data_IF_215052393263
#
_entry.id   IF_215052393263
#
_cell.length_a   1.000
_cell.length_b   1.000
_cell.length_c   1.000
_cell.angle_alpha   90.00
_cell.angle_beta   90.00
_cell.angle_gamma   90.00
#
_symmetry.space_group_name_H-M   'P 1'
#
loop_
_entity.id
_entity.type
_entity.pdbx_description
1 polymer ?
#
# COMPACT_ATOMS: atom_id res chain seq x y z
N UNK A 1 -24.89 17.80 -3.68
CA UNK A 1 -25.05 17.85 -2.59
C UNK A 1 -24.54 19.34 -1.84
N UNK A 2 -25.68 19.71 -1.15
CA UNK A 2 -25.26 21.00 -0.65
C UNK A 2 -24.41 21.33 0.57
N UNK A 3 -24.07 21.90 1.22
CA UNK A 3 -23.64 22.11 2.78
C UNK A 3 -24.44 21.40 3.43
N UNK A 4 -25.69 21.95 3.49
CA UNK A 4 -27.09 21.65 4.17
C UNK A 4 -27.17 20.15 4.67
N UNK A 5 -26.80 19.05 3.84
CA UNK A 5 -26.95 17.64 4.06
C UNK A 5 -25.96 17.11 5.13
N UNK A 6 -24.69 17.84 5.49
CA UNK A 6 -23.82 17.77 6.45
C UNK A 6 -24.61 17.80 7.50
N UNK A 7 -24.93 16.36 8.65
CA UNK A 7 -25.47 16.54 10.38
C UNK A 7 -24.51 17.65 10.79
N UNK A 8 -24.75 18.89 11.20
CA UNK A 8 -23.88 19.63 12.01
C UNK A 8 -23.29 20.53 11.43
N UNK A 9 -24.05 20.81 9.81
CA UNK A 9 -23.00 21.90 8.76
C UNK A 9 -22.91 23.09 8.86
N UNK A 10 -23.99 23.37 10.03
CA UNK A 10 -24.15 25.07 10.73
C UNK A 10 -24.30 24.85 12.15
N UNK A 11 -23.20 25.36 12.64
CA UNK A 11 -23.73 25.93 14.06
C UNK A 11 -23.66 27.34 13.82
N UNK A 12 -24.57 27.80 14.30
CA UNK A 12 -24.63 29.76 14.78
C UNK A 12 -23.52 29.69 15.57
N UNK A 13 -22.87 30.28 14.91
CA UNK A 13 -21.63 31.06 15.81
C UNK A 13 -21.85 32.47 16.57
N UNK A 14 -22.92 33.26 17.33
CA UNK A 14 -22.94 34.25 17.94
C UNK A 14 -22.00 34.87 18.61
N UNK A 15 -21.57 35.90 18.11
CA UNK A 15 -20.56 36.65 19.00
C UNK A 15 -21.13 36.43 20.67
N UNK A 16 -20.09 36.68 21.54
CA UNK A 16 -18.10 36.28 21.18
C UNK A 16 -18.21 34.92 20.94
N UNK A 17 -18.02 34.27 19.42
CA UNK A 17 -17.82 33.07 18.84
C UNK A 17 -16.61 32.31 19.02
N UNK A 18 -15.77 33.15 19.91
CA UNK A 18 -13.89 32.63 19.71
C UNK A 18 -13.86 32.14 21.14
N UNK A 19 -14.75 30.93 21.37
CA UNK A 19 -14.26 29.89 22.26
C UNK A 19 -14.24 28.39 21.08
N UNK A 20 -12.62 28.32 20.73
CA UNK A 20 -12.23 26.95 19.94
C UNK A 20 -12.05 26.10 20.83
N UNK A 21 -12.43 24.92 20.39
CA UNK A 21 -12.12 24.09 21.13
C UNK A 21 -10.57 24.11 21.60
N UNK A 22 -10.20 24.26 23.09
CA UNK A 22 -8.70 24.36 23.27
C UNK A 22 -8.08 23.28 23.75
N UNK A 23 -8.64 22.31 23.75
CA UNK A 23 -8.78 20.89 24.67
C UNK A 23 -8.18 19.42 23.41
N UNK A 24 -7.50 19.24 22.97
CA UNK A 24 -7.31 17.96 21.85
C UNK A 24 -7.03 17.07 22.61
N UNK A 25 -7.17 16.89 24.25
CA UNK A 25 -6.91 15.26 24.54
C UNK A 25 -8.35 14.42 24.08
N UNK A 26 -9.43 14.58 23.67
CA UNK A 26 -9.74 13.28 22.99
C UNK A 26 -9.62 13.06 21.71
N UNK A 27 -8.43 13.84 21.58
CA UNK A 27 -7.94 13.24 19.80
C UNK A 27 -6.44 13.12 20.32
N UNK A 28 -5.90 12.87 20.97
CA UNK A 28 -4.50 12.77 21.26
C UNK A 28 -4.25 11.28 20.56
N UNK A 29 -3.39 10.81 20.43
CA UNK A 29 -3.01 9.73 20.24
C UNK A 29 -2.35 9.23 21.74
N UNK A 30 -2.22 7.74 21.75
CA UNK A 30 -1.84 7.13 22.84
C UNK A 30 -0.19 7.59 22.63
N UNK A 31 0.45 7.40 24.00
CA UNK A 31 1.77 7.86 23.91
C UNK A 31 2.99 7.06 23.97
N UNK A 32 1.91 5.47 24.09
CA UNK A 32 3.17 4.44 23.21
C UNK A 32 2.35 3.57 22.08
N UNK A 33 2.93 3.11 21.15
CA UNK A 33 2.28 2.21 20.20
C UNK A 33 1.26 1.26 21.23
N UNK A 34 0.38 1.06 20.88
CA UNK A 34 -0.81 -0.76 21.06
C UNK A 34 -0.02 -1.80 20.93
N UNK A 35 -0.14 -2.37 21.53
CA UNK A 35 0.52 -4.14 21.47
C UNK A 35 -0.22 -5.14 22.62
N UNK A 36 -0.24 -6.13 21.64
CA UNK A 36 -0.80 -6.95 21.80
C UNK A 36 0.03 -8.45 22.42
N UNK A 37 0.99 -8.83 21.57
CA UNK A 37 1.71 -10.16 21.39
C UNK A 37 2.83 -9.29 22.45
N UNK A 38 2.97 -10.50 24.00
CA UNK A 38 4.07 -10.12 24.79
C UNK A 38 3.02 -9.78 26.16
N UNK A 39 1.80 -9.42 26.28
CA UNK A 39 1.09 -9.05 27.37
C UNK A 39 0.07 -9.84 27.63
N UNK A 40 -0.72 -9.47 28.50
CA UNK A 40 -1.82 -10.09 29.20
C UNK A 40 -2.71 -10.40 28.05
N UNK A 41 -3.14 -9.28 27.38
CA UNK A 41 -3.84 -9.32 26.21
C UNK A 41 -3.95 -10.56 25.04
N UNK A 42 -2.65 -10.99 24.69
CA UNK A 42 -2.89 -12.20 23.85
C UNK A 42 -3.22 -13.33 24.07
N UNK A 43 -3.59 -13.66 25.56
CA UNK A 43 -4.24 -14.66 25.92
C UNK A 43 -5.83 -14.81 25.37
N UNK A 44 -6.66 -13.36 24.95
CA UNK A 44 -7.54 -13.50 24.69
C UNK A 44 -7.79 -13.55 23.45
N UNK A 45 -6.76 -13.86 22.14
CA UNK A 45 -6.69 -13.43 21.09
C UNK A 45 -7.44 -15.00 20.58
N UNK A 46 -8.34 -14.92 19.46
CA UNK A 46 -8.66 -16.14 18.70
C UNK A 46 -7.78 -16.76 18.17
N UNK A 47 -7.43 -18.29 18.61
CA UNK A 47 -6.61 -18.50 18.26
C UNK A 47 -6.49 -19.23 16.41
N UNK A 48 -7.55 -19.38 15.58
CA UNK A 48 -8.05 -19.12 14.48
C UNK A 48 -7.38 -17.87 13.45
N UNK A 49 -7.94 -16.95 13.91
CA UNK A 49 -6.94 -15.58 13.81
C UNK A 49 -5.26 -15.47 14.36
N UNK A 50 -4.80 -16.36 15.21
CA UNK A 50 -3.30 -16.38 14.86
C UNK A 50 -3.16 -17.47 14.15
N UNK A 51 -3.26 -18.39 13.97
CA UNK A 51 -3.21 -19.03 12.71
C UNK A 51 -3.29 -18.71 11.55
N UNK A 52 -4.22 -17.90 11.00
CA UNK A 52 -4.29 -17.02 9.91
C UNK A 52 -3.24 -15.81 9.31
N UNK A 53 -3.25 -15.43 10.39
CA UNK A 53 -2.03 -14.22 10.86
C UNK A 53 -0.48 -14.78 10.17
N UNK A 54 -0.19 -15.74 11.11
CA UNK A 54 1.04 -16.68 10.89
C UNK A 54 1.00 -17.60 9.70
N UNK A 55 0.26 -18.32 8.70
CA UNK A 55 0.29 -18.22 7.76
C UNK A 55 -0.03 -17.24 6.60
N UNK A 56 -0.74 -16.34 6.58
CA UNK A 56 -0.34 -15.05 5.67
C UNK A 56 1.16 -14.31 5.70
N UNK A 57 1.50 -14.38 7.03
CA UNK A 57 3.00 -13.64 7.14
C UNK A 57 3.90 -14.77 6.63
N UNK A 58 4.24 -15.77 6.65
CA UNK A 58 4.95 -16.97 6.05
C UNK A 58 5.11 -16.98 4.88
N UNK A 59 3.44 -16.94 4.30
CA UNK A 59 3.34 -16.53 3.00
C UNK A 59 4.02 -14.84 2.22
N UNK A 60 4.06 -14.00 2.57
CA UNK A 60 4.35 -12.98 2.78
C UNK A 60 5.94 -12.55 2.68
N UNK A 61 6.25 -13.27 3.60
CA UNK A 61 7.78 -13.47 3.88
C UNK A 61 8.41 -13.97 2.55
N UNK A 62 8.12 -15.19 2.43
CA UNK A 62 8.66 -15.81 1.36
C UNK A 62 8.08 -15.34 -0.26
N UNK A 63 6.90 -15.08 -0.65
CA UNK A 63 6.72 -13.98 -2.01
C UNK A 63 7.86 -12.82 -2.20
N UNK A 64 7.68 -11.67 -0.78
CA UNK A 64 9.20 -10.98 -0.72
C UNK A 64 10.65 -11.16 -1.28
N UNK A 65 10.96 -12.38 -0.70
CA UNK A 65 12.08 -13.66 -1.03
C UNK A 65 12.18 -13.59 -2.24
N UNK A 66 11.49 -14.40 -3.05
CA UNK A 66 11.19 -14.72 -4.40
C UNK A 66 10.73 -13.66 -5.28
N UNK A 67 10.49 -12.65 -5.29
CA UNK A 67 10.00 -11.28 -5.89
C UNK A 67 11.74 -10.79 -6.06
N UNK A 68 12.52 -10.48 -4.70
CA UNK A 68 13.69 -10.11 -4.75
C UNK A 68 14.68 -11.03 -5.60
N UNK A 69 14.49 -12.12 -5.75
CA UNK A 69 15.41 -12.96 -6.28
C UNK A 69 15.07 -12.62 -7.70
N UNK A 70 13.83 -12.41 -8.25
CA UNK A 70 13.54 -11.88 -9.34
C UNK A 70 14.04 -10.91 -9.94
N UNK A 71 14.06 -10.01 -9.59
CA UNK A 71 14.91 -8.56 -9.73
C UNK A 71 16.24 -9.01 -10.03
N UNK A 72 16.93 -10.03 -9.42
CA UNK A 72 18.67 -10.40 -9.52
C UNK A 72 18.45 -11.54 -10.95
N UNK A 73 17.34 -12.07 -11.29
CA UNK A 73 17.53 -12.92 -12.20
C UNK A 73 16.79 -12.20 -13.68
N UNK A 74 16.73 -10.33 -13.39
CA UNK A 74 16.24 -9.81 -14.90
C UNK A 74 14.78 -9.71 -15.05
N UNK A 75 14.18 -10.30 -14.26
CA UNK A 75 12.76 -10.79 -14.69
C UNK A 75 11.65 -9.55 -13.75
N UNK A 76 12.47 -9.07 -13.18
CA UNK A 76 11.65 -7.64 -12.43
C UNK A 76 13.06 -6.71 -12.22
N UNK A 77 12.31 -5.20 -13.11
CA UNK A 77 12.88 -3.59 -13.40
C UNK A 77 13.49 -3.15 -11.92
N UNK A 78 12.27 -3.58 -11.17
CA UNK A 78 12.48 -2.83 -9.65
C UNK A 78 11.77 -3.28 -8.77
N UNK A 79 11.95 -3.44 -7.49
CA UNK A 79 10.93 -3.89 -6.45
C UNK A 79 11.71 -3.53 -4.98
N UNK A 80 10.59 -2.95 -4.47
CA UNK A 80 10.42 -2.16 -3.43
C UNK A 80 10.03 -3.29 -2.36
N UNK A 81 10.49 -3.95 -1.74
CA UNK A 81 10.58 -5.58 -1.10
C UNK A 81 9.61 -4.71 0.97
N UNK A 82 8.36 -5.64 0.94
CA UNK A 82 8.15 -5.19 2.30
C UNK A 82 8.83 -5.77 3.22
N UNK A 83 9.53 -6.73 3.40
CA UNK A 83 10.69 -7.37 4.15
C UNK A 83 10.41 -6.67 5.59
N UNK A 84 9.96 -7.18 6.51
CA UNK A 84 10.24 -6.53 8.07
C UNK A 84 8.55 -5.65 8.43
N UNK A 85 7.65 -5.20 7.35
CA UNK A 85 6.63 -4.99 7.59
C UNK A 85 5.20 -5.64 7.00
N UNK A 86 5.50 -6.95 6.96
CA UNK A 86 4.28 -7.49 6.42
C UNK A 86 2.70 -7.42 7.13
N UNK A 87 2.86 -7.75 8.51
CA UNK A 87 1.83 -7.29 9.56
C UNK A 87 1.17 -6.20 9.26
N UNK A 88 2.06 -4.91 8.29
CA UNK A 88 0.81 -3.94 8.03
C UNK A 88 0.08 -4.34 7.02
N UNK A 89 0.91 -4.79 6.06
CA UNK A 89 -0.10 -5.29 4.79
C UNK A 89 -0.57 -6.21 5.04
N UNK A 90 -0.47 -7.26 5.57
CA UNK A 90 -1.64 -8.56 5.81
C UNK A 90 -2.75 -8.30 6.99
N UNK A 91 -2.45 -7.50 7.60
CA UNK A 91 -3.41 -7.14 8.40
C UNK A 91 -4.39 -5.60 7.71
N UNK A 92 -4.19 -5.10 6.80
CA UNK A 92 -4.66 -3.94 5.84
C UNK A 92 -5.52 -4.92 4.76
N UNK A 93 -4.68 -5.93 4.57
CA UNK A 93 -5.63 -7.26 3.70
C UNK A 93 -6.95 -7.98 3.95
N UNK A 94 -6.60 -8.29 5.45
CA UNK A 94 -7.37 -9.48 6.45
C UNK A 94 -8.66 -8.34 6.76
N UNK A 95 -8.45 -7.30 7.39
CA UNK A 95 -9.87 -6.31 7.53
C UNK A 95 -10.76 -5.85 6.97
N UNK A 96 -10.36 -6.06 5.31
CA UNK A 96 -11.27 -5.69 4.50
C UNK A 96 -12.03 -6.69 4.07
N UNK A 97 -13.41 -6.39 3.88
CA UNK A 97 -14.65 -7.05 3.48
C UNK A 97 -14.34 -6.94 2.09
N UNK A 98 -15.01 -8.16 1.05
CA UNK A 98 -15.00 -8.14 -0.07
C UNK A 98 -15.60 -6.23 -0.98
N UNK A 99 -16.68 -6.09 -0.08
CA UNK A 99 -16.98 -4.82 -0.34
C UNK A 99 -16.18 -3.40 -0.42
N UNK A 100 -15.12 -3.64 0.79
CA UNK A 100 -14.24 -2.26 0.67
C UNK A 100 -13.42 -2.44 -0.40
N UNK A 101 -12.38 -1.57 -0.53
CA UNK A 101 -11.36 -1.10 -1.75
C UNK A 101 -10.20 -0.76 -0.83
N UNK A 102 -9.16 -1.52 -1.01
CA UNK A 102 -7.65 -0.87 -1.01
C UNK A 102 -6.85 -0.30 -1.64
N UNK A 103 -6.42 0.81 -1.50
CA UNK A 103 -5.67 1.90 -2.14
C UNK A 103 -4.01 1.62 -1.62
N UNK A 104 -3.60 1.19 -2.35
CA UNK A 104 -1.91 0.51 -2.20
C UNK A 104 -0.97 1.82 -2.49
N UNK A 105 0.04 1.87 -2.18
CA UNK A 105 1.19 2.60 -2.97
C UNK A 105 1.76 1.51 -3.66
N UNK A 106 3.04 2.08 -4.10
CA UNK A 106 4.24 1.00 -4.88
C UNK A 106 4.65 0.07 -3.86
N UNK A 107 4.98 0.01 -2.83
CA UNK A 107 5.73 -1.19 -2.08
C UNK A 107 4.90 -2.05 -1.62
N UNK A 108 2.94 -1.80 -1.47
CA UNK A 108 1.94 -2.53 -1.00
C UNK A 108 1.44 -3.90 -1.65
N UNK A 109 2.44 -4.10 -2.63
CA UNK A 109 2.13 -5.46 -3.24
C UNK A 109 1.55 -6.90 -2.54
N UNK A 110 2.20 -6.74 -1.19
CA UNK A 110 1.86 -8.17 -0.99
C UNK A 110 0.27 -7.65 0.16
N UNK A 111 0.26 -6.63 0.52
CA UNK A 111 -1.08 -6.33 0.70
C UNK A 111 -2.11 -6.56 -0.21
N UNK A 112 -1.79 -6.12 -1.56
CA UNK A 112 -2.95 -6.67 -2.31
C UNK A 112 -2.97 -8.33 -2.70
N UNK A 113 -1.59 -8.83 -2.62
CA UNK A 113 -1.60 -10.52 -2.66
C UNK A 113 -2.28 -11.34 -1.91
N UNK A 114 -2.04 -10.52 -0.22
CA UNK A 114 -2.93 -11.11 0.76
C UNK A 114 -4.42 -10.96 0.58
N UNK A 115 -4.90 -10.08 -0.10
CA UNK A 115 -6.27 -9.92 0.08
C UNK A 115 -6.78 -10.38 -1.46
N UNK A 116 -6.05 -11.61 -2.04
CA UNK A 116 -6.15 -12.28 -2.98
C UNK A 116 -5.91 -12.17 -4.55
N UNK A 117 -5.38 -11.24 -4.75
CA UNK A 117 -4.89 -11.03 -5.79
C UNK A 117 -3.58 -11.95 -6.10
N UNK A 118 -3.55 -12.29 -7.87
CA UNK A 118 -2.61 -12.85 -8.28
C UNK A 118 -0.77 -12.26 -8.33
N UNK A 119 -0.40 -12.77 -7.41
CA UNK A 119 1.67 -12.63 -7.41
C UNK A 119 1.92 -11.89 -8.75
N UNK A 120 1.48 -12.51 -9.96
CA UNK A 120 2.13 -11.99 -10.67
C UNK A 120 1.21 -10.96 -11.67
N UNK A 121 0.00 -10.80 -11.18
CA UNK A 121 -0.70 -9.47 -11.39
C UNK A 121 0.25 -8.33 -10.99
N UNK A 122 0.04 -8.32 -9.38
CA UNK A 122 0.45 -7.82 -8.37
C UNK A 122 2.00 -6.99 -8.92
N UNK A 123 2.86 -8.20 -9.32
CA UNK A 123 4.00 -7.54 -9.86
C UNK A 123 3.97 -6.69 -11.31
N UNK A 124 3.16 -6.41 -12.28
CA UNK A 124 2.94 -6.39 -13.56
C UNK A 124 3.79 -4.79 -13.72
N UNK A 125 3.10 -4.20 -12.68
CA UNK A 125 3.97 -2.60 -12.99
C UNK A 125 5.36 -2.62 -12.76
N UNK A 126 5.94 -3.45 -11.81
CA UNK A 126 7.84 -3.36 -11.00
C UNK A 126 8.28 -4.23 -12.29
N UNK A 127 7.42 -5.50 -12.89
CA UNK A 127 8.18 -5.80 -14.26
C UNK A 127 8.36 -4.97 -15.35
N UNK A 128 7.65 -3.96 -15.52
CA UNK A 128 7.22 -2.81 -16.82
C UNK A 128 6.66 -3.57 -17.91
N UNK A 129 5.92 -4.33 -18.22
CA UNK A 129 5.11 -4.96 -19.07
C UNK A 129 3.83 -3.82 -19.18
N UNK A 130 3.27 -3.07 -18.66
CA UNK A 130 1.91 -2.47 -18.42
C UNK A 130 1.62 -2.23 -17.55
N UNK A 131 0.85 -0.91 -17.25
CA UNK A 131 0.30 -0.11 -16.14
C UNK A 131 -0.24 -0.61 -14.81
N UNK A 132 -0.93 -1.22 -14.73
CA UNK A 132 -1.44 -2.49 -14.18
C UNK A 132 -1.80 -3.91 -14.35
N UNK A 133 -1.37 -4.70 -13.46
CA UNK A 133 -1.91 -6.67 -14.51
C UNK A 133 -3.06 -7.24 -13.84
N UNK A 134 -4.47 -6.34 -13.48
CA UNK A 134 -5.37 -6.52 -12.97
C UNK A 134 -6.59 -5.34 -13.56
N UNK A 135 -7.93 -6.01 -12.94
CA UNK A 135 -9.12 -4.87 -13.18
C UNK A 135 -9.00 -4.35 -11.87
N UNK A 136 -8.85 -3.18 -11.56
CA UNK A 136 -9.64 -2.73 -9.90
C UNK A 136 -10.66 -2.79 -9.26
N UNK A 137 -11.41 -3.19 -10.75
CA UNK A 137 -12.99 -2.88 -10.19
C UNK A 137 -13.52 -4.68 -9.77
N UNK A 138 -12.88 -5.77 -10.13
CA UNK A 138 -13.06 -6.35 -10.19
C UNK A 138 -12.77 -6.99 -8.57
N UNK A 139 -11.11 -6.60 -8.23
CA UNK A 139 -10.55 -6.96 -6.65
C UNK A 139 -10.93 -5.92 -5.89
N UNK A 140 -11.24 -4.83 -6.15
CA UNK A 140 -11.41 -3.59 -5.54
C UNK A 140 -10.24 -3.16 -4.70
N UNK A 141 -8.96 -3.08 -5.84
CA UNK A 141 -8.13 -2.66 -5.24
C UNK A 141 -7.44 -1.83 -6.28
N UNK A 142 -7.23 -0.10 -5.83
CA UNK A 142 -6.44 0.49 -6.75
C UNK A 142 -5.38 -0.54 -7.64
N UNK A 143 -5.23 0.63 -8.45
CA UNK A 143 -3.84 1.01 -8.69
C UNK A 143 -2.89 0.88 -7.82
N UNK A 144 -1.54 -0.19 -7.88
CA UNK A 144 -0.28 0.39 -7.71
C UNK A 144 0.11 2.13 -7.66
N UNK A 145 0.70 2.92 -6.65
CA UNK A 145 1.12 4.24 -7.11
C UNK A 145 2.23 4.30 -6.89
N UNK A 146 2.56 4.70 -8.10
CA UNK A 146 4.48 5.53 -7.60
C UNK A 146 4.82 6.90 -7.22
N UNK A 147 3.67 8.25 -7.56
CA UNK A 147 3.62 9.46 -6.99
C UNK A 147 3.17 9.61 -5.53
N UNK A 148 4.40 9.84 -4.29
CA UNK A 148 3.45 9.31 -3.65
C UNK A 148 2.37 10.47 -3.39
N UNK A 149 1.46 9.69 -2.07
CA UNK A 149 -0.11 9.85 -1.34
C UNK A 149 -0.27 10.79 -2.51
N UNK A 150 -0.55 10.44 -3.84
CA UNK A 150 -1.58 11.11 -4.81
C UNK A 150 -2.77 9.92 -4.79
N UNK A 151 -2.66 8.83 -4.33
CA UNK A 151 -3.70 7.43 -4.03
C UNK A 151 -4.49 8.40 -2.86
N UNK A 152 -4.35 8.74 -2.12
CA UNK A 152 -4.85 8.73 -0.75
C UNK A 152 -6.43 10.03 -1.42
N UNK A 153 -6.30 10.80 -2.09
CA UNK A 153 -7.15 11.87 -2.48
C UNK A 153 -8.61 10.98 -3.03
N UNK A 154 -8.10 9.75 -3.95
CA UNK A 154 -8.72 9.12 -4.74
C UNK A 154 -9.56 8.13 -3.74
N UNK A 155 -8.97 7.61 -2.61
CA UNK A 155 -9.48 6.76 -1.55
C UNK A 155 -10.65 7.34 -0.54
N UNK A 156 -10.73 9.06 -0.43
CA UNK A 156 -11.60 9.89 -0.22
C UNK A 156 -12.66 9.86 -1.00
N UNK A 157 -12.73 10.27 -2.15
CA UNK A 157 -13.47 10.39 -3.42
C UNK A 157 -14.57 9.14 -3.83
N UNK A 158 -13.84 8.13 -3.68
CA UNK A 158 -14.39 6.56 -3.60
C UNK A 158 -15.09 6.36 -2.66
N UNK A 159 -14.27 6.20 -1.18
CA UNK A 159 -15.56 6.38 -0.27
C UNK A 159 -16.61 7.34 0.27
N UNK A 160 -16.35 8.54 -0.59
CA UNK A 160 -17.06 9.74 0.21
C UNK A 160 -18.58 9.14 -1.04
N UNK A 161 -18.19 9.27 -2.18
CA UNK A 161 -18.52 8.82 -3.66
C UNK A 161 -19.77 7.40 -2.94
N UNK A 162 -19.36 6.16 -2.55
CA UNK A 162 -20.43 5.23 -1.85
C UNK A 162 -20.81 5.56 -0.58
N UNK A 163 -20.70 6.66 -0.12
CA UNK A 163 -21.75 7.12 1.30
C UNK A 163 -22.66 7.57 0.56
N UNK A 164 -22.56 8.50 -0.48
CA UNK A 164 -23.78 9.97 -1.20
C UNK A 164 -24.70 8.58 -1.85
N UNK A 165 -24.49 7.17 -2.24
CA UNK A 165 -24.97 6.07 -2.74
C UNK A 165 -25.56 5.25 -1.99
N UNK A 166 -25.24 5.75 -0.48
CA UNK A 166 -25.82 4.76 0.48
C UNK A 166 -25.52 3.63 0.88
N UNK A 167 -24.15 3.22 -0.05
CA UNK A 167 -23.49 2.43 0.46
C UNK A 167 -22.50 2.42 1.73
N UNK A 168 -22.06 1.28 2.22
CA UNK A 168 -21.95 1.05 3.30
C UNK A 168 -19.89 0.69 3.07
N UNK A 169 -19.63 0.75 2.27
CA UNK A 169 -17.73 1.16 1.58
C UNK A 169 -17.04 1.69 2.43
N UNK A 170 -16.34 1.34 3.09
CA UNK A 170 -14.93 1.86 3.46
C UNK A 170 -13.81 1.70 2.74
N UNK A 171 -13.08 2.41 2.10
CA UNK A 171 -11.59 2.88 1.82
C UNK A 171 -10.39 2.47 2.93
N UNK A 172 -9.43 1.86 2.82
CA UNK A 172 -8.38 1.46 3.61
C UNK A 172 -6.81 1.79 2.60
N UNK A 173 -6.45 3.17 2.79
CA UNK A 173 -5.42 3.67 1.85
C UNK A 173 -3.85 3.95 2.59
N UNK A 174 -2.92 3.04 2.39
CA UNK A 174 -2.09 3.21 2.42
C UNK A 174 -0.85 4.15 2.12
N UNK A 175 0.13 4.05 3.00
CA UNK A 175 1.54 4.96 2.95
C UNK A 175 2.38 4.88 3.98
N UNK A 176 3.66 5.49 3.07
CA UNK A 176 5.00 5.52 4.04
C UNK A 176 4.99 6.57 4.42
N UNK A 177 5.44 6.79 5.90
CA UNK A 177 6.50 7.74 6.40
C UNK A 177 6.70 9.11 5.94
N UNK A 178 7.21 9.00 4.59
CA UNK A 178 7.62 10.38 3.54
C UNK A 178 6.34 10.63 2.98
N UNK A 179 5.82 9.74 2.53
CA UNK A 179 4.19 10.09 1.84
C UNK A 179 3.20 11.43 2.96
N UNK A 180 3.72 11.31 4.32
CA UNK A 180 3.51 11.95 4.71
C UNK A 180 3.53 14.01 5.11
N UNK A 181 4.63 13.59 3.91
CA UNK A 181 4.82 15.36 3.56
C UNK A 181 4.25 15.63 2.65
N UNK A 182 3.94 14.96 2.33
CA UNK A 182 3.42 15.65 0.56
C UNK A 182 2.01 16.20 0.84
N UNK A 183 1.58 17.09 0.00
CA UNK A 183 0.52 18.29 0.11
C UNK A 183 -0.52 17.32 -0.01
N UNK A 184 -1.03 16.24 -0.73
CA UNK A 184 -1.94 15.21 -1.16
C UNK A 184 -2.54 14.93 -0.13
N UNK A 185 -1.50 14.14 0.96
CA UNK A 185 -1.67 13.60 2.20
C UNK A 185 -2.34 14.30 3.29
N UNK A 186 -1.79 15.88 3.37
CA UNK A 186 -2.75 16.83 3.41
C UNK A 186 -4.31 17.23 3.54
N UNK A 187 -4.23 17.44 2.07
CA UNK A 187 -5.86 17.69 1.52
C UNK A 187 -6.69 16.29 1.46
N UNK A 188 -6.18 15.05 1.36
CA UNK A 188 -6.82 13.97 1.69
C UNK A 188 -7.32 13.71 3.28
N UNK A 189 -6.26 14.39 4.54
CA UNK A 189 -7.12 14.25 5.83
C UNK A 189 -8.18 14.72 5.76
N UNK A 190 -7.75 16.25 5.28
CA UNK A 190 -9.06 17.02 5.18
C UNK A 190 -10.59 17.44 4.79
N UNK A 191 -10.14 16.83 3.32
CA UNK A 191 -11.34 16.15 2.51
C UNK A 191 -12.08 14.92 3.57
N UNK A 192 -11.39 14.21 3.90
CA UNK A 192 -12.01 12.74 4.89
C UNK A 192 -12.46 13.27 6.55
N UNK A 193 -12.10 14.04 6.68
CA UNK A 193 -12.44 14.52 8.51
C UNK A 193 -13.70 15.60 8.05
N UNK A 194 -13.54 16.51 6.83
CA UNK A 194 -14.72 17.87 6.67
C UNK A 194 -15.89 16.82 5.88
N UNK A 195 -15.73 15.40 4.92
CA UNK A 195 -16.67 15.27 4.51
C UNK A 195 -17.57 13.76 5.84
N UNK A 196 -16.63 13.45 6.76
CA UNK A 196 -16.94 12.45 7.40
C UNK A 196 -17.00 10.94 6.09
N UNK A 197 -16.01 10.92 5.69
CA UNK A 197 -15.84 9.54 4.59
C UNK A 197 -15.31 8.49 4.96
N UNK A 198 -15.94 7.88 4.94
CA UNK A 198 -15.44 5.81 5.49
C UNK A 198 -13.91 5.66 5.16
N UNK A 199 -13.31 6.25 5.52
CA UNK A 199 -11.48 6.25 5.09
C UNK A 199 -11.25 5.82 6.14
N UNK A 200 -9.65 4.67 5.76
CA UNK A 200 -8.87 4.66 7.42
C UNK A 200 -7.42 4.69 6.63
N UNK A 201 -6.22 5.20 7.02
CA UNK A 201 -5.12 5.72 6.43
C UNK A 201 -4.67 5.08 7.28
N UNK A 202 -3.64 4.14 6.94
CA UNK A 202 -2.17 3.31 7.10
C UNK A 202 -0.87 3.77 6.72
N UNK A 203 -0.63 4.77 7.49
CA UNK A 203 0.86 5.13 7.38
C UNK A 203 1.60 3.90 8.14
N UNK A 204 2.48 3.04 7.52
CA UNK A 204 3.86 2.19 7.47
C UNK A 204 4.83 2.92 7.96
N UNK A 205 4.94 3.90 8.99
CA UNK A 205 6.49 4.27 9.82
C UNK A 205 7.47 3.16 9.63
N UNK A 206 8.58 3.26 8.52
CA UNK A 206 9.52 2.39 8.69
C UNK A 206 11.00 3.32 8.98
N UNK A 207 10.68 4.46 9.38
CA UNK A 207 11.65 5.53 9.79
C UNK A 207 12.45 5.91 8.91
N UNK A 208 12.35 5.55 7.69
CA UNK A 208 13.02 6.46 6.25
C UNK A 208 12.48 6.50 4.97
N UNK A 209 12.28 7.41 4.64
CA UNK A 209 11.68 7.88 3.71
C UNK A 209 13.48 7.90 2.15
N UNK A 210 13.03 6.78 1.48
CA UNK A 210 14.58 6.24 0.67
C UNK A 210 15.58 6.22 1.96
N UNK A 211 16.56 7.50 1.99
CA UNK A 211 17.65 7.55 2.79
C UNK A 211 17.28 8.93 4.05
N UNK A 212 16.15 9.58 3.77
CA UNK A 212 15.88 10.73 4.51
C UNK A 212 15.33 9.78 6.00
N UNK A 213 15.98 10.31 7.35
CA UNK A 213 15.19 9.85 8.44
C UNK A 213 14.05 10.46 8.86
N UNK A 214 13.42 9.66 9.76
CA UNK A 214 12.04 10.41 10.17
C UNK A 214 11.88 12.14 10.55
N UNK A 215 13.29 12.15 11.61
CA UNK A 215 13.51 12.98 12.33
C UNK A 215 14.00 14.18 10.97
N UNK A 216 14.38 14.16 10.09
CA UNK A 216 14.22 15.09 8.91
C UNK A 216 13.20 15.51 8.29
N UNK A 217 12.03 14.27 8.63
CA UNK A 217 11.19 14.16 7.67
C UNK A 217 9.58 15.29 8.17
N UNK A 218 9.79 15.14 9.66
CA UNK A 218 8.79 15.75 10.13
C UNK A 218 9.30 16.26 11.54
N UNK A 219 8.82 17.46 12.59
CA UNK A 219 8.63 17.71 13.90
C UNK A 219 7.70 17.40 14.67
N UNK A 220 6.62 16.45 14.19
CA UNK A 220 5.51 16.17 14.77
C UNK A 220 6.05 14.91 15.84
N UNK A 221 5.49 14.76 17.20
CA UNK A 221 5.86 13.71 18.26
C UNK A 221 5.68 12.11 17.62
N UNK A 222 5.09 12.18 17.09
CA UNK A 222 4.59 11.01 15.62
C UNK A 222 3.61 11.58 14.88
N UNK A 223 3.49 10.77 13.65
CA UNK A 223 2.98 10.43 12.77
C UNK A 223 1.36 10.84 13.25
N UNK A 224 0.64 9.80 14.16
CA UNK A 224 -0.54 9.82 14.57
C UNK A 224 -0.92 11.28 14.96
N UNK A 225 -0.46 12.11 15.33
CA UNK A 225 -0.44 13.37 15.56
C UNK A 225 -0.90 14.54 15.03
N UNK A 226 -0.75 14.13 13.50
CA UNK A 226 -1.18 14.65 12.26
C UNK A 226 -2.53 14.52 12.36
N UNK A 227 -3.71 13.82 12.45
CA UNK A 227 -4.60 13.46 12.82
C UNK A 227 -5.52 14.60 13.80
N UNK A 228 -5.03 14.89 14.93
CA UNK A 228 -5.35 16.40 15.55
C UNK A 228 -5.81 17.50 14.88
N UNK A 229 -5.04 17.59 14.31
CA UNK A 229 -5.09 18.74 13.47
C UNK A 229 -6.21 18.97 11.82
N UNK A 230 -6.96 18.02 12.27
CA UNK A 230 -7.99 17.63 11.12
C UNK A 230 -9.35 17.24 11.92
N UNK A 231 -9.03 17.39 13.46
CA UNK A 231 -10.16 16.53 14.01
C UNK A 231 -10.51 15.21 13.72
N UNK A 232 -10.03 14.78 13.56
CA UNK A 232 -10.07 12.75 13.41
C UNK A 232 -9.11 12.12 14.31
N UNK A 233 -9.71 11.21 14.71
CA UNK A 233 -8.97 10.24 15.62
C UNK A 233 -7.76 9.62 14.84
N UNK A 234 -6.12 9.74 15.96
CA UNK A 234 -5.47 9.23 15.69
C UNK A 234 -4.95 7.57 16.26
N UNK A 235 -4.26 6.83 15.92
CA UNK A 235 -3.79 5.45 16.30
C UNK A 235 -2.74 5.51 16.16
N UNK A 236 -1.97 4.90 17.09
CA UNK A 236 -0.17 4.77 16.87
C UNK A 236 -0.19 3.31 17.57
N UNK A 237 0.47 2.52 16.68
CA UNK A 237 0.18 0.65 16.99
C UNK A 237 1.77 0.23 16.43
N UNK A 238 2.42 -0.91 17.21
CA UNK A 238 3.40 -1.65 16.91
C UNK A 238 3.29 -2.41 15.75
N UNK A 239 3.73 -1.96 14.86
CA UNK A 239 3.40 -2.54 12.96
C UNK A 239 3.92 -3.76 12.59
N UNK A 240 4.70 -4.28 13.84
CA UNK A 240 4.93 -5.79 13.66
C UNK A 240 4.29 -6.33 14.50
N UNK A 241 3.32 -6.10 15.43
CA UNK A 241 2.67 -7.19 16.15
C UNK A 241 1.07 -7.19 14.98
N UNK A 242 1.37 -8.26 14.28
CA UNK A 242 0.27 -8.61 13.13
C UNK A 242 -1.02 -8.35 14.30
N UNK A 243 -1.32 -9.02 15.21
CA UNK A 243 -2.85 -9.14 15.82
C UNK A 243 -3.12 -7.62 16.70
N UNK A 244 -1.85 -6.26 17.26
CA UNK A 244 -2.63 -5.19 17.10
C UNK A 244 -2.86 -4.54 16.04
N UNK A 245 -1.68 -4.54 14.95
CA UNK A 245 -2.28 -3.77 13.74
C UNK A 245 -4.09 -4.60 13.28
N UNK A 246 -3.63 -6.00 12.78
CA UNK A 246 -5.38 -5.89 13.04
C UNK A 246 -6.83 -5.69 13.58
N UNK A 247 -6.07 -5.52 15.04
CA UNK A 247 -7.39 -4.99 16.39
C UNK A 247 -7.68 -3.52 15.92
N UNK A 248 -6.00 -2.42 15.95
CA UNK A 248 -6.85 -1.23 15.57
C UNK A 248 -7.23 -0.77 14.09
N UNK A 249 -6.79 -1.67 12.93
CA UNK A 249 -7.69 -1.35 11.81
C UNK A 249 -8.78 -2.30 11.55
N UNK A 250 -9.38 -2.79 12.53
CA UNK A 250 -10.87 -3.62 12.36
C UNK A 250 -11.42 -2.51 13.08
N UNK A 251 -11.40 -1.67 14.11
CA UNK A 251 -11.98 -1.25 14.84
C UNK A 251 -12.26 0.53 14.15
N UNK A 252 -11.26 0.88 12.89
CA UNK A 252 -11.36 1.80 12.12
C UNK A 252 -12.14 1.69 11.16
N UNK A 253 -12.19 0.65 10.67
CA UNK A 253 -12.92 0.21 9.69
C UNK A 253 -14.49 -0.12 10.18
N UNK A 254 -14.70 -0.56 11.25
CA UNK A 254 -15.73 -0.50 11.85
C UNK A 254 -16.37 0.54 11.74
N UNK A 255 -15.53 1.97 12.68
CA UNK A 255 -15.53 3.09 12.93
C UNK A 255 -16.26 3.56 11.82
N UNK A 256 -15.68 3.77 10.48
CA UNK A 256 -15.69 4.38 9.35
C UNK A 256 -16.68 3.88 9.24
N UNK A 257 -17.36 2.77 8.61
CA UNK A 257 -18.28 2.02 8.51
C UNK A 257 -19.89 2.55 8.57
N UNK A 258 -19.46 2.54 10.22
CA UNK A 258 -20.72 2.96 11.41
C UNK A 258 -21.25 4.60 11.17
N UNK A 259 -20.37 5.76 9.93
CA UNK A 259 -20.16 6.89 10.05
C UNK A 259 -19.56 7.48 10.71
N UNK A 260 -18.40 7.12 11.45
CA UNK A 260 -17.63 7.60 12.47
C UNK A 260 -16.81 8.37 12.11
N UNK A 261 -16.63 8.99 10.47
CA UNK A 261 -15.69 9.41 10.04
C UNK A 261 -14.46 8.90 9.75
N UNK A 262 -13.08 9.25 9.35
CA UNK A 262 -11.81 8.82 9.08
C UNK A 262 -11.03 8.82 10.20
N UNK A 263 -10.02 7.34 10.10
CA UNK A 263 -8.95 7.23 11.26
C UNK A 263 -7.88 7.22 10.88
N UNK A 264 -6.88 7.85 11.18
CA UNK A 264 -5.36 7.72 10.71
C UNK A 264 -4.42 6.81 11.70
N UNK A 265 -4.23 5.65 11.34
CA UNK A 265 -3.20 4.85 12.15
C UNK A 265 -2.11 4.93 11.83
N UNK A 266 -1.02 5.17 12.81
CA UNK A 266 0.82 5.01 12.49
C UNK A 266 0.95 3.44 12.98
N UNK A 267 1.82 3.01 12.30
CA UNK A 267 2.55 1.60 12.76
C UNK A 267 3.14 1.68 12.73
N UNK A 268 4.31 1.68 13.64
CA UNK A 268 5.69 2.04 13.41
C UNK A 268 6.16 0.59 13.12
N UNK A 269 7.37 0.24 12.28
CA UNK A 269 7.31 -1.05 11.70
C UNK A 269 9.15 -0.41 11.14
N UNK A 270 9.22 -1.26 10.25
CA UNK A 270 10.98 -1.17 9.63
C UNK A 270 11.21 -1.76 8.38
N UNK A 271 11.48 -1.44 7.61
CA UNK A 271 12.08 -1.88 6.08
C UNK A 271 13.38 -2.62 6.27
N UNK A 272 13.34 -3.87 6.72
CA UNK A 272 14.47 -4.70 6.79
C UNK A 272 15.82 -4.74 5.64
N UNK A 273 14.76 -4.64 4.68
CA UNK A 273 15.39 -4.64 3.11
C UNK A 273 15.64 -2.86 2.83
N UNK A 274 16.92 -2.92 1.22
CA UNK A 274 17.09 -1.69 0.86
C UNK A 274 15.59 -1.09 0.24
N UNK A 275 15.70 0.28 0.10
CA UNK A 275 14.63 0.71 -0.41
C UNK A 275 13.85 0.19 -1.34
N UNK A 276 14.63 -0.15 -2.39
CA UNK A 276 14.56 -1.23 -3.63
C UNK A 276 16.09 -1.93 -3.95
N UNK A 277 16.20 -2.29 -4.99
CA UNK A 277 17.67 -3.15 -5.34
C UNK A 277 17.88 -2.43 -6.36
N UNK A 278 18.02 -1.17 -6.40
CA UNK A 278 18.88 -0.38 -6.85
C UNK A 278 19.63 1.00 -6.13
N UNK A 279 19.04 0.32 -4.33
CA UNK A 279 19.42 1.34 -3.30
C UNK A 279 20.29 0.67 -2.44
N UNK A 280 21.48 1.44 -1.91
CA UNK A 280 22.46 1.31 -0.70
C UNK A 280 22.41 1.71 0.39
N UNK A 281 21.53 0.60 1.35
CA UNK A 281 21.15 1.21 2.69
C UNK A 281 21.88 0.99 3.98
N UNK A 282 23.16 0.94 3.31
CA UNK A 282 24.23 1.18 4.36
C UNK A 282 24.92 2.10 4.25
N UNK A 283 24.52 3.00 3.65
CA UNK A 283 25.03 4.10 3.36
C UNK A 283 24.43 5.57 4.17
N UNK A 284 23.27 5.22 4.96
CA UNK A 284 22.50 5.93 5.57
C UNK A 284 21.65 4.93 7.07
N UNK A 285 21.94 3.77 6.99
CA UNK A 285 21.37 2.72 8.01
C UNK A 285 22.49 2.37 9.04
N UNK A 286 22.71 2.17 10.35
CA UNK A 286 23.47 0.87 10.98
C UNK A 286 23.64 -0.16 10.90
N UNK A 287 24.15 -1.19 10.85
CA UNK A 287 23.40 -2.56 11.57
C UNK A 287 23.01 -3.25 12.51
N UNK A 288 23.34 -2.65 13.66
CA UNK A 288 22.55 -2.61 14.95
C UNK A 288 21.26 -2.00 15.06
N UNK A 289 20.94 -0.89 14.32
CA UNK A 289 19.71 -1.02 13.87
C UNK A 289 18.67 -1.49 13.84
N UNK A 290 19.61 -1.95 12.52
CA UNK A 290 18.71 -3.34 11.67
C UNK A 290 18.53 -4.48 12.65
N UNK A 291 19.69 -5.15 13.29
CA UNK A 291 19.48 -6.07 14.07
C UNK A 291 18.57 -6.41 14.87
N UNK A 292 18.22 -5.10 15.64
CA UNK A 292 17.28 -4.73 16.71
C UNK A 292 16.20 -4.69 16.27
N UNK A 293 15.68 -4.51 15.36
CA UNK A 293 14.83 -4.57 14.45
C UNK A 293 13.83 -6.02 13.40
N UNK A 294 15.09 -6.89 13.17
CA UNK A 294 15.30 -8.28 12.64
C UNK A 294 14.82 -9.27 14.05
N UNK A 295 14.95 -8.79 15.45
CA UNK A 295 14.89 -9.60 16.75
C UNK A 295 13.17 -9.08 16.82
N UNK A 296 13.08 -8.09 16.57
CA UNK A 296 11.21 -7.97 16.13
C UNK A 296 10.47 -8.31 15.06
N UNK A 297 11.03 -9.40 14.58
CA UNK A 297 10.33 -9.68 13.57
C UNK A 297 8.67 -10.11 13.67
N UNK A 298 7.85 -10.04 12.82
CA UNK A 298 6.47 -9.89 13.00
C UNK A 298 5.69 -11.13 12.66
N UNK A 299 6.94 -12.27 11.66
CA UNK A 299 6.86 -13.23 11.52
C UNK A 299 7.25 -14.56 13.38
N UNK A 300 8.23 -13.88 13.19
CA UNK A 300 8.54 -14.85 14.90
C UNK A 300 7.62 -14.41 15.94
N UNK A 301 7.20 -13.04 16.21
CA UNK A 301 6.15 -12.59 17.22
C UNK A 301 5.05 -13.38 17.22
N UNK A 302 4.09 -14.06 16.00
CA UNK A 302 3.43 -14.70 15.87
C UNK A 302 3.42 -16.29 16.02
N UNK A 303 4.64 -16.81 15.89
CA UNK A 303 5.07 -17.78 15.20
C UNK A 303 5.52 -18.55 17.51
N UNK A 304 5.87 -17.78 17.71
CA UNK A 304 6.40 -17.41 19.34
C UNK A 304 5.08 -17.54 20.14
N UNK A 305 4.08 -16.81 20.03
CA UNK A 305 2.65 -16.90 20.56
C UNK A 305 1.96 -18.07 20.31
N UNK A 306 1.80 -18.61 19.44
CA UNK A 306 1.53 -19.67 18.63
C UNK A 306 2.27 -21.27 19.50
N UNK A 307 3.68 -21.13 19.65
CA UNK A 307 3.89 -22.42 19.86
C UNK A 307 3.96 -22.11 21.67
N UNK A 308 4.21 -21.32 22.35
CA UNK A 308 4.20 -21.24 23.37
C UNK A 308 2.18 -21.17 24.61
N UNK A 309 1.92 -21.17 23.10
CA UNK A 309 0.40 -21.66 23.68
C UNK A 309 0.04 -23.56 23.09
N UNK A 310 0.90 -23.95 22.74
CA UNK A 310 0.74 -25.82 22.35
C UNK A 310 -0.70 -25.09 21.11
N UNK A 311 -0.54 -24.24 20.04
CA UNK A 311 -1.38 -24.03 19.08
C UNK A 311 -0.92 -24.55 17.67
N UNK A 312 0.59 -24.56 17.34
CA UNK A 312 1.55 -24.18 16.41
C UNK A 312 2.40 -26.26 16.67
N UNK A 313 2.01 -26.82 16.08
CA UNK A 313 3.31 -27.81 16.00
C UNK A 313 4.05 -27.98 14.57
N UNK A 314 4.79 -29.03 14.62
CA UNK A 314 6.13 -28.87 13.77
C UNK A 314 5.37 -29.16 12.07
N UNK A 315 4.20 -29.84 12.38
CA UNK A 315 3.31 -30.52 11.02
C UNK A 315 2.67 -29.35 10.37
N UNK A 316 1.94 -28.57 11.38
CA UNK A 316 1.44 -27.36 11.15
C UNK A 316 2.52 -26.62 10.93
N UNK A 317 3.40 -25.96 11.36
CA UNK A 317 4.63 -25.14 10.52
C UNK A 317 5.03 -25.60 9.11
N UNK A 318 5.23 -27.13 8.95
CA UNK A 318 5.59 -27.66 8.10
C UNK A 318 4.57 -27.18 6.67
N UNK A 319 3.50 -27.47 6.81
CA UNK A 319 2.36 -27.52 6.03
C UNK A 319 1.91 -25.95 5.51
N UNK A 320 2.43 -24.70 6.08
CA UNK A 320 2.19 -23.69 5.85
C UNK A 320 3.85 -23.02 5.28
N UNK A 321 4.83 -23.58 5.47
CA UNK A 321 6.33 -23.37 5.07
C UNK A 321 6.12 -24.11 3.19
N UNK A 322 5.28 -25.26 3.08
CA UNK A 322 5.24 -26.06 1.82
C UNK A 322 4.29 -25.24 0.85
N UNK A 323 3.14 -24.14 1.74
CA UNK A 323 2.30 -23.77 0.74
C UNK A 323 2.64 -22.52 0.54
N UNK A 324 3.53 -21.54 1.39
CA UNK A 324 4.43 -20.85 0.89
C UNK A 324 5.83 -20.87 0.07
N UNK A 325 6.10 -21.87 -0.12
CA UNK A 325 7.06 -22.79 -1.38
C UNK A 325 6.03 -22.70 -2.66
N UNK A 326 5.28 -23.41 -2.34
CA UNK A 326 4.25 -23.50 -3.61
C UNK A 326 4.13 -22.51 -4.71
N UNK A 327 3.68 -21.50 -3.56
CA UNK A 327 3.38 -20.34 -4.02
C UNK A 327 4.32 -19.35 -4.65
N UNK A 328 5.74 -19.53 -3.98
CA UNK A 328 7.24 -19.25 -4.93
C UNK A 328 7.45 -19.45 -6.03
N UNK A 329 6.82 -20.61 -5.73
CA UNK A 329 7.73 -21.98 -7.46
C UNK A 329 6.90 -21.35 -8.02
N UNK A 330 5.21 -21.21 -8.10
CA UNK A 330 4.18 -20.92 -9.42
C UNK A 330 4.94 -19.43 -10.09
N UNK A 331 4.51 -18.69 -8.78
CA UNK A 331 5.09 -17.01 -9.13
C UNK A 331 6.50 -17.24 -10.24
N UNK A 332 7.44 -17.43 -9.44
CA UNK A 332 8.71 -18.17 -10.28
C UNK A 332 8.86 -18.75 -11.93
N UNK A 333 7.86 -19.66 -12.16
CA UNK A 333 7.96 -20.54 -13.39
C UNK A 333 7.09 -19.34 -14.15
N UNK A 334 5.99 -18.84 -13.63
CA UNK A 334 4.98 -18.02 -14.88
C UNK A 334 5.82 -16.53 -15.01
N UNK A 335 6.91 -15.76 -13.78
CA UNK A 335 7.57 -14.56 -14.11
C UNK A 335 8.86 -15.06 -15.11
N UNK A 336 9.34 -16.47 -15.44
CA UNK A 336 10.03 -16.85 -16.37
C UNK A 336 9.35 -17.03 -17.74
N UNK A 337 7.94 -16.85 -17.60
CA UNK A 337 7.79 -16.61 -19.38
C UNK A 337 7.69 -14.87 -19.71
N UNK A 338 8.21 -15.26 -21.27
CA UNK A 338 8.16 -13.70 -21.91
C UNK A 338 6.45 -13.03 -21.68
N UNK A 339 6.60 -12.06 -21.79
CA UNK A 339 4.68 -10.95 -21.94
C UNK A 339 5.08 -11.13 -23.23
N UNK A 340 3.89 -11.38 -23.53
CA UNK A 340 3.25 -11.48 -25.59
C UNK A 340 2.44 -9.72 -25.28
N UNK A 341 3.29 -8.90 -25.63
CA UNK A 341 3.18 -7.49 -26.02
C UNK A 341 2.56 -7.01 -27.47
N UNK A 342 1.93 -6.35 -27.30
CA UNK A 342 1.32 -5.72 -28.67
C UNK A 342 1.82 -4.20 -28.61
N UNK A 343 2.50 -4.04 -29.32
CA UNK A 343 2.92 -2.56 -29.66
C UNK A 343 1.59 -1.46 -29.69
N UNK A 344 0.60 -1.71 -30.91
CA UNK A 344 -0.02 -0.84 -30.63
C UNK A 344 -1.15 -0.73 -29.45
N UNK A 345 -0.79 -1.42 -28.22
CA UNK A 345 -1.51 -1.22 -27.07
C UNK A 345 -0.96 0.25 -26.26
N UNK A 346 0.66 0.76 -27.00
CA UNK A 346 1.00 1.88 -26.92
C UNK A 346 -0.08 2.95 -27.13
N UNK A 347 -0.87 3.33 -27.53
CA UNK A 347 -2.33 4.22 -28.28
C UNK A 347 -3.62 3.38 -27.73
N UNK A 348 -3.58 2.69 -27.42
CA UNK A 348 -5.08 2.18 -26.18
C UNK A 348 -5.14 2.65 -25.66
N UNK A 349 -6.65 2.53 -24.93
CA UNK A 349 -6.66 3.55 -23.31
C UNK A 349 -6.36 4.62 -23.03
N UNK A 350 -5.87 5.33 -24.16
CA UNK A 350 -5.26 6.64 -23.58
C UNK A 350 -6.64 7.88 -23.47
N UNK A 351 -7.69 7.34 -24.27
CA UNK A 351 -8.50 7.94 -24.34
C UNK A 351 -10.08 6.94 -24.40
N UNK A 352 -11.37 7.43 -23.82
CA UNK A 352 -12.06 6.26 -24.68
C UNK A 352 -12.32 6.11 -26.16
N UNK A 353 -12.20 7.21 -26.92
CA UNK A 353 -12.04 6.93 -28.26
C UNK A 353 -10.76 7.76 -28.60
N UNK A 354 -10.44 7.26 -29.58
CA UNK A 354 -8.97 7.60 -30.04
C UNK A 354 -8.86 8.70 -30.51
N UNK A 355 -8.29 9.74 -30.73
CA UNK A 355 -8.02 11.03 -31.27
C UNK A 355 -7.64 10.37 -32.96
N UNK A 356 -7.87 11.78 -33.69
CA UNK A 356 -7.51 11.24 -34.92
C UNK A 356 -5.71 11.62 -35.21
N UNK A 357 -4.97 12.33 -34.12
CA UNK A 357 -3.47 12.15 -34.23
C UNK A 357 -3.24 10.94 -33.50
N UNK A 358 -3.79 10.11 -32.60
CA UNK A 358 -3.50 8.97 -32.07
C UNK A 358 -3.55 7.86 -33.26
N UNK A 359 -4.52 7.93 -34.21
CA UNK A 359 -4.77 7.08 -35.08
C UNK A 359 -4.20 7.23 -36.08
N UNK A 360 -3.19 8.64 -36.55
CA UNK A 360 -2.22 8.97 -37.31
C UNK A 360 -1.10 8.23 -36.62
N UNK A 361 -0.89 8.53 -35.07
CA UNK A 361 0.61 7.60 -34.60
C UNK A 361 0.84 6.31 -34.85
N UNK A 362 -0.83 5.99 -34.57
CA UNK A 362 -1.27 4.35 -34.08
C UNK A 362 -0.32 3.44 -35.91
N UNK A 363 -1.04 4.36 -37.04
CA UNK A 363 -0.66 4.24 -38.61
C UNK A 363 0.67 3.89 -38.88
N UNK A 364 1.68 5.54 -38.45
CA UNK A 364 2.86 5.68 -38.27
C UNK A 364 3.32 4.41 -37.85
N UNK A 365 3.36 3.42 -36.65
CA UNK A 365 4.38 3.09 -36.26
C UNK A 365 3.66 1.42 -36.75
N UNK A 366 2.40 1.26 -37.34
CA UNK A 366 2.31 -0.56 -37.66
C UNK A 366 3.00 -0.14 -38.98
N UNK A 367 2.73 1.00 -40.32
CA UNK A 367 3.79 0.96 -41.11
C UNK A 367 5.20 0.57 -40.89
N UNK A 368 5.57 0.91 -39.80
CA UNK A 368 7.00 0.87 -39.46
C UNK A 368 6.94 -0.64 -39.29
N UNK A 369 6.94 -1.07 -38.43
CA UNK A 369 6.75 -2.88 -38.02
C UNK A 369 6.59 -3.28 -39.31
N UNK A 370 5.47 -3.34 -39.97
CA UNK A 370 5.09 -3.92 -41.76
C UNK A 370 6.39 -4.06 -42.48
N UNK A 371 7.25 -2.61 -42.69
CA UNK A 371 8.51 -2.46 -43.59
C UNK A 371 9.91 -3.24 -42.59
N UNK A 372 9.63 -3.13 -41.56
CA UNK A 372 10.70 -4.26 -40.89
C UNK A 372 10.50 -5.59 -40.90
N UNK A 373 9.21 -5.95 -40.74
CA UNK A 373 8.88 -7.80 -40.85
C UNK A 373 8.73 -8.03 -42.66
N UNK A 374 8.56 -7.51 -43.39
CA UNK A 374 9.05 -7.60 -44.98
C UNK A 374 10.36 -6.92 -45.25
N UNK A 375 11.35 -6.97 -44.40
CA UNK A 375 13.03 -7.33 -44.57
C UNK A 375 13.41 -5.69 -45.68
N UNK A 376 12.66 -4.51 -45.38
CA UNK A 376 13.02 -3.17 -46.27
C UNK A 376 13.43 -2.45 -45.26
N UNK A 377 15.00 -1.99 -45.03
CA UNK A 377 15.50 -1.08 -44.64
C UNK A 377 14.88 -0.01 -44.34
N UNK A 378 13.78 0.47 -43.47
CA UNK A 378 13.10 1.80 -43.37
C UNK A 378 13.90 2.78 -44.07
N UNK A 379 13.43 3.79 -45.37
CA UNK A 379 14.17 4.57 -45.71
C UNK A 379 13.99 5.97 -44.49
N UNK A 380 14.98 6.17 -43.52
CA UNK A 380 14.94 7.69 -43.12
C UNK A 380 14.93 8.77 -44.19
N UNK A 381 14.68 10.13 -43.36
CA UNK A 381 14.40 11.39 -43.74
C UNK A 381 15.99 12.03 -44.34
N UNK A 382 17.03 11.47 -44.35
CA UNK A 382 18.22 11.82 -44.42
C UNK A 382 18.45 12.12 -46.24
N UNK A 383 18.41 13.21 -46.83
CA UNK A 383 18.64 13.51 -48.36
C UNK A 383 20.73 14.07 -48.07
N UNK A 384 21.13 13.72 -49.37
CA UNK A 384 22.38 13.54 -49.72
C UNK A 384 23.03 15.01 -49.57
N UNK A 385 23.51 15.48 -48.02
CA UNK A 385 24.17 16.82 -47.99
C UNK A 385 25.40 16.49 -49.50
N UNK A 386 25.45 17.65 -50.52
CA UNK A 386 25.96 17.31 -51.46
C UNK A 386 27.93 17.66 -51.02
N UNK A 387 28.24 16.96 -51.65
CA UNK A 387 29.96 17.23 -52.01
C UNK A 387 29.85 18.62 -53.29
N UNK A 388 30.55 19.62 -52.64
CA UNK A 388 30.87 20.66 -53.44
C UNK A 388 31.21 22.01 -52.42
N UNK A 389 32.84 22.50 -52.31
CA UNK A 389 33.85 23.08 -52.59
C UNK A 389 34.68 23.34 -51.72
#
# INVERSE_FOLDING_TARGET
MTVMEQRGAYRPTPPPAWQPRTDPAPLLPDALPHRVLGTDAAAKVDPALLRRLHAELVRGRRYNVQATALTKQGRLAVYPSSTGQEACEVAAALVLEERDWLFPSYRDTLAAVARGLDPVQALTLLRGDWHTGYDPREHRIAPLCTPLATQLPHAVGLAHAARLKGDDVVALALVGDGGTSEGDFHEALNFAAVWQAPVVFLVQNNGFAISVPLAKQTAAPSLAHKAVGYGMPGRLVDGNDAVAVHQVLSEAVAHARAGGGPTLVEAVTYRIDAHTNADDATRYRGDAEVETWRAHDPVALVERELTERGLLDEAALQAVRDDAEAMAADLRERMNQDPVLDPMDLFAHVYAHPTPQLLEQESQLRAELDAEADGTPGAGPHGPEGAGR
#
